data_IF_238224009591
#
_entry.id   IF_238224009591
#
_cell.length_a   1.000
_cell.length_b   1.000
_cell.length_c   1.000
_cell.angle_alpha   90.00
_cell.angle_beta   90.00
_cell.angle_gamma   90.00
#
_symmetry.space_group_name_H-M   'P 1'
#
loop_
_entity.id
_entity.type
_entity.pdbx_description
1 polymer ?
#
# COMPACT_ATOMS: atom_id res chain seq x y z
N UNK A 1 82.02 10.23 5.76
CA UNK A 1 81.90 10.97 6.52
C UNK A 1 81.26 12.61 5.98
N UNK A 2 80.48 13.70 6.83
CA UNK A 2 80.01 14.79 6.91
C UNK A 2 78.40 14.61 6.80
N UNK A 3 77.61 14.53 7.06
CA UNK A 3 75.93 15.12 6.99
C UNK A 3 75.94 16.47 6.69
N UNK A 4 74.45 17.00 6.45
CA UNK A 4 73.89 17.90 6.47
C UNK A 4 72.86 17.42 6.05
N UNK A 5 71.48 18.06 7.09
CA UNK A 5 69.96 17.62 6.40
C UNK A 5 69.55 19.31 5.53
N UNK A 6 68.72 19.71 5.62
CA UNK A 6 67.30 19.25 4.74
C UNK A 6 66.91 20.39 3.60
N UNK A 7 65.93 20.70 3.15
CA UNK A 7 65.37 21.96 2.24
C UNK A 7 63.82 21.41 2.19
N UNK A 8 62.87 21.41 3.36
CA UNK A 8 61.43 21.61 2.36
C UNK A 8 60.88 21.80 1.73
N UNK A 9 60.29 21.94 0.65
CA UNK A 9 59.03 22.49 0.04
C UNK A 9 58.42 21.39 -0.89
N UNK A 10 57.60 20.86 -0.93
CA UNK A 10 55.91 22.16 -0.40
C UNK A 10 54.91 21.00 -0.61
N UNK A 11 53.86 21.12 -0.77
CA UNK A 11 52.64 20.80 0.05
C UNK A 11 51.49 20.42 -1.50
N UNK A 12 51.35 19.15 -1.38
CA UNK A 12 50.30 18.52 -1.99
C UNK A 12 49.49 17.39 -1.60
N UNK A 13 49.05 17.67 -0.58
CA UNK A 13 47.58 16.38 -0.40
C UNK A 13 46.82 17.04 -1.09
N UNK A 14 46.09 15.81 -1.86
CA UNK A 14 44.52 16.14 -2.80
C UNK A 14 43.84 15.49 -1.93
N UNK A 15 42.89 16.02 -1.18
CA UNK A 15 41.97 15.48 0.46
C UNK A 15 40.90 15.39 -1.03
N UNK A 16 40.09 14.03 -1.82
CA UNK A 16 39.28 13.92 -2.52
C UNK A 16 38.36 13.18 -1.53
N UNK A 17 37.62 14.70 -1.09
CA UNK A 17 36.39 13.78 -0.06
C UNK A 17 35.47 13.14 -1.02
N UNK A 18 35.18 12.17 -0.96
CA UNK A 18 34.29 11.35 -1.45
C UNK A 18 33.14 11.69 -0.45
N UNK A 19 31.64 11.63 -1.01
CA UNK A 19 30.75 12.27 -0.40
C UNK A 19 30.44 10.86 -0.53
N UNK A 20 30.23 10.61 1.25
CA UNK A 20 29.44 9.58 1.62
C UNK A 20 27.53 9.66 1.43
N UNK A 21 27.24 9.54 0.24
CA UNK A 21 25.96 8.77 -0.02
C UNK A 21 25.51 8.62 1.32
N UNK A 22 24.86 9.24 2.28
CA UNK A 22 23.59 8.97 3.23
C UNK A 22 22.41 8.33 2.53
N UNK A 23 22.35 7.07 1.71
CA UNK A 23 21.08 6.81 1.69
C UNK A 23 20.05 7.10 2.76
N UNK A 24 19.16 8.09 2.48
CA UNK A 24 18.02 8.29 3.10
C UNK A 24 17.54 6.81 3.47
N UNK A 25 16.93 6.49 4.58
CA UNK A 25 16.13 5.25 4.48
C UNK A 25 14.68 5.70 3.55
N UNK A 26 14.64 4.65 2.97
CA UNK A 26 13.16 4.90 1.79
C UNK A 26 12.19 4.27 2.97
N UNK A 27 11.70 5.98 3.79
CA UNK A 27 10.37 6.11 4.06
C UNK A 27 9.22 5.89 3.55
N UNK A 28 9.43 4.62 3.12
CA UNK A 28 7.96 4.51 3.07
C UNK A 28 6.87 5.02 3.86
N UNK A 29 6.00 5.78 3.54
CA UNK A 29 4.78 6.36 4.75
C UNK A 29 4.14 5.00 4.24
N UNK A 30 3.83 4.58 5.79
CA UNK A 30 2.71 3.41 5.47
C UNK A 30 1.34 4.09 6.00
N UNK A 31 0.98 5.50 5.08
CA UNK A 31 -0.29 5.92 5.55
C UNK A 31 -1.20 4.63 4.50
N UNK A 32 -1.48 3.97 5.07
CA UNK A 32 -2.81 2.83 4.63
C UNK A 32 -4.49 3.85 4.82
N UNK A 33 -4.96 3.99 4.04
CA UNK A 33 -6.36 4.10 4.05
C UNK A 33 -7.05 3.10 5.21
N UNK A 34 -8.27 3.65 5.76
CA UNK A 34 -8.73 2.62 6.76
C UNK A 34 -10.73 2.60 5.71
N UNK A 35 -10.57 1.07 5.49
CA UNK A 35 -12.06 1.07 4.71
C UNK A 35 -12.36 -0.34 5.61
N UNK A 36 -13.64 -0.48 5.09
CA UNK A 36 -14.31 -1.74 6.26
C UNK A 36 -14.86 -3.04 5.34
N UNK A 37 -14.19 -3.99 5.75
CA UNK A 37 -14.84 -5.75 5.45
C UNK A 37 -16.50 -5.37 6.13
N UNK A 38 -17.19 -6.37 5.13
CA UNK A 38 -18.47 -6.77 5.73
C UNK A 38 -18.47 -8.07 5.22
N UNK A 39 -18.63 -9.43 6.52
CA UNK A 39 -18.05 -10.76 6.10
C UNK A 39 -19.09 -11.53 6.29
N UNK A 40 -19.44 -12.62 5.69
CA UNK A 40 -20.43 -13.68 5.12
C UNK A 40 -20.97 -14.13 6.91
N UNK A 41 -20.14 -14.30 8.02
CA UNK A 41 -20.25 -14.73 9.76
C UNK A 41 -20.94 -13.62 10.16
N UNK A 42 -21.29 -11.99 9.82
CA UNK A 42 -22.03 -11.40 10.60
C UNK A 42 -21.02 -10.41 11.20
N UNK A 43 -19.52 -10.76 11.21
CA UNK A 43 -18.62 -10.08 11.45
C UNK A 43 -18.46 -8.19 10.29
N UNK A 44 -17.94 -7.15 10.79
CA UNK A 44 -17.60 -6.15 10.36
C UNK A 44 -16.11 -5.74 10.72
N UNK A 45 -15.27 -5.63 9.83
CA UNK A 45 -14.20 -5.33 10.48
C UNK A 45 -13.29 -3.57 10.03
N UNK A 46 -12.35 -2.97 10.64
CA UNK A 46 -12.51 -1.64 9.95
C UNK A 46 -10.87 -2.06 9.94
N UNK A 47 -10.32 -2.13 8.37
CA UNK A 47 -9.32 -2.58 8.34
C UNK A 47 -7.97 -1.58 7.63
N UNK A 48 -6.52 -1.59 7.51
CA UNK A 48 -5.74 -1.15 6.77
C UNK A 48 -4.71 -1.82 6.40
N UNK A 49 -4.52 -1.78 5.30
CA UNK A 49 -3.41 -2.71 4.69
C UNK A 49 -2.33 -1.75 4.55
N UNK A 50 -0.88 -2.50 4.66
CA UNK A 50 0.10 -1.45 4.64
C UNK A 50 1.00 -2.08 3.48
N UNK A 51 0.92 -1.99 2.31
CA UNK A 51 1.49 -2.65 1.04
C UNK A 51 1.27 -2.46 -0.15
N UNK A 52 2.00 -2.64 -0.91
CA UNK A 52 1.36 -2.07 -2.59
C UNK A 52 1.25 -3.13 -3.70
N UNK A 53 0.73 -4.79 -3.19
CA UNK A 53 0.37 -6.02 -3.65
C UNK A 53 -0.96 -6.07 -3.61
N UNK A 54 -1.63 -6.82 -4.44
CA UNK A 54 -2.80 -7.00 -4.41
C UNK A 54 -3.44 -7.77 -3.41
N UNK A 55 -2.08 -8.67 -3.10
CA UNK A 55 -3.09 -9.52 -2.04
C UNK A 55 -2.44 -9.26 -0.39
N UNK A 56 -2.44 -7.70 -0.32
CA UNK A 56 -2.08 -7.42 1.12
C UNK A 56 -2.37 -7.78 2.06
N UNK A 57 -1.82 -8.08 3.18
CA UNK A 57 -2.90 -8.35 4.26
C UNK A 57 -2.89 -6.83 4.89
N UNK A 58 -4.56 -7.18 5.14
CA UNK A 58 -5.42 -6.31 5.93
C UNK A 58 -5.28 -6.32 7.46
N UNK A 59 -4.86 -5.08 8.10
CA UNK A 59 -4.69 -5.47 9.97
C UNK A 59 -6.00 -4.33 10.28
N UNK A 60 -7.08 -5.32 11.37
CA UNK A 60 -8.05 -4.39 12.21
C UNK A 60 -7.33 -3.43 13.02
N UNK A 61 -7.98 -2.80 12.98
CA UNK A 61 -7.85 -1.47 13.35
C UNK A 61 -8.13 -1.35 14.79
N UNK A 62 -9.20 -2.30 15.29
CA UNK A 62 -10.05 -2.53 16.73
C UNK A 62 -9.13 -3.98 16.91
N UNK A 63 -8.54 -4.64 17.00
CA UNK A 63 -7.60 -5.89 17.30
C UNK A 63 -6.33 -6.13 16.69
N UNK A 64 -5.80 -7.50 17.65
CA UNK A 64 -4.68 -7.51 16.46
C UNK A 64 -4.97 -9.07 15.44
N UNK A 65 -6.19 -9.02 14.96
CA UNK A 65 -6.49 -9.31 13.64
C UNK A 65 -6.22 -8.83 12.53
N UNK A 66 -5.75 -10.18 11.82
CA UNK A 66 -5.08 -9.52 10.26
C UNK A 66 -6.23 -10.45 9.29
N UNK A 67 -6.78 -10.09 8.46
CA UNK A 67 -7.51 -10.76 7.66
C UNK A 67 -6.49 -10.84 6.18
N UNK A 68 -6.21 -12.53 6.16
CA UNK A 68 -5.13 -12.93 5.05
C UNK A 68 -6.06 -12.81 3.80
N UNK A 69 -6.24 -12.10 2.97
CA UNK A 69 -6.91 -12.56 1.51
C UNK A 69 -5.69 -13.37 0.56
N UNK A 70 -6.94 -14.52 -0.21
CA UNK A 70 -6.31 -15.53 -0.82
C UNK A 70 -7.33 -15.42 -2.10
N UNK A 71 -8.07 -14.89 -2.65
CA UNK A 71 -9.02 -14.71 -3.50
C UNK A 71 -9.52 -13.27 -4.00
N UNK A 72 -10.02 -12.55 -4.93
CA UNK A 72 -10.83 -11.22 -5.39
C UNK A 72 -12.16 -11.95 -6.56
N UNK A 73 -13.40 -11.32 -6.54
CA UNK A 73 -14.08 -11.48 -6.71
C UNK A 73 -13.99 -10.23 -8.04
N UNK A 74 -14.82 -10.02 -8.50
CA UNK A 74 -14.96 -8.75 -9.90
C UNK A 74 -14.82 -7.38 -9.00
N UNK A 75 -14.01 -6.76 -9.18
CA UNK A 75 -13.83 -5.11 -8.52
C UNK A 75 -14.67 -4.27 -9.63
N UNK A 76 -15.56 -3.19 -9.08
CA UNK A 76 -16.34 -2.33 -9.84
C UNK A 76 -15.68 -1.09 -9.20
N UNK A 77 -15.28 0.09 -9.96
CA UNK A 77 -15.09 1.50 -9.76
C UNK A 77 -15.49 2.40 -10.38
N UNK A 78 -15.96 3.59 -9.88
CA UNK A 78 -16.35 4.59 -10.78
C UNK A 78 -15.47 6.22 -10.26
N UNK A 79 -15.35 7.01 -10.96
CA UNK A 79 -14.76 8.11 -10.59
C UNK A 79 -15.96 9.00 -11.19
N UNK A 80 -16.23 9.82 -10.23
CA UNK A 80 -17.30 10.69 -11.03
C UNK A 80 -16.75 12.54 -11.03
N UNK A 81 -17.13 13.88 -11.11
CA UNK A 81 -16.74 15.15 -10.97
C UNK A 81 -17.92 15.30 -9.52
N UNK A 82 -17.33 15.70 -8.21
CA UNK A 82 -17.97 15.64 -6.82
C UNK A 82 -18.53 16.86 -6.88
N UNK A 83 -18.31 17.47 -7.91
CA UNK A 83 -19.43 19.20 -8.37
C UNK A 83 -20.59 18.73 -8.70
N UNK A 84 -20.52 18.11 -10.23
CA UNK A 84 -21.17 17.82 -11.23
C UNK A 84 -22.33 16.57 -11.16
N UNK A 85 -21.57 15.76 -10.47
CA UNK A 85 -22.01 14.11 -10.72
C UNK A 85 -21.76 13.73 -11.47
N UNK A 86 -20.91 14.14 -12.70
CA UNK A 86 -20.51 13.19 -13.84
C UNK A 86 -19.58 12.56 -13.70
N UNK A 87 -19.77 11.37 -14.74
CA UNK A 87 -19.02 9.93 -14.67
C UNK A 87 -17.87 10.47 -15.68
N UNK A 88 -16.78 10.59 -14.84
CA UNK A 88 -15.66 10.79 -15.93
C UNK A 88 -14.72 9.33 -16.46
N UNK A 89 -14.90 8.42 -15.22
CA UNK A 89 -14.56 6.66 -15.96
C UNK A 89 -14.87 6.12 -14.67
N UNK A 90 -15.20 4.54 -15.58
CA UNK A 90 -15.16 3.52 -14.77
C UNK A 90 -14.56 2.35 -15.15
N UNK A 91 -14.34 1.78 -14.41
CA UNK A 91 -13.42 0.48 -14.65
C UNK A 91 -13.83 -1.13 -13.41
N UNK A 92 -13.44 -1.68 -14.22
CA UNK A 92 -13.61 -3.50 -13.98
C UNK A 92 -12.71 -4.33 -13.83
N UNK A 93 -12.23 -4.75 -12.84
CA UNK A 93 -11.14 -5.43 -12.75
C UNK A 93 -11.44 -7.20 -12.70
N UNK A 94 -10.94 -7.87 -13.20
CA UNK A 94 -11.72 -9.26 -13.21
C UNK A 94 -11.13 -10.04 -12.10
N UNK A 95 -11.88 -11.16 -11.26
CA UNK A 95 -11.53 -11.40 -10.79
C UNK A 95 -9.96 -12.63 -10.31
N UNK A 96 -9.63 -12.16 -9.02
CA UNK A 96 -8.17 -13.12 -9.08
C UNK A 96 -7.99 -13.91 -8.30
N UNK A 97 -6.81 -14.41 -8.35
CA UNK A 97 -6.84 -15.67 -6.97
C UNK A 97 -5.08 -15.54 -6.71
N UNK A 98 -4.96 -15.72 -5.24
CA UNK A 98 -3.33 -16.25 -4.80
C UNK A 98 -3.33 -17.15 -5.46
N UNK A 99 -2.88 -17.95 -6.75
CA UNK A 99 -2.61 -19.13 -7.20
C UNK A 99 -2.36 -19.71 -6.09
N UNK A 100 -1.49 -21.17 -5.59
CA UNK A 100 -1.69 -22.02 -4.76
C UNK A 100 -2.43 -21.89 -3.08
N UNK A 101 -3.30 -20.30 -3.19
CA UNK A 101 -4.00 -20.31 -1.86
C UNK A 101 -5.07 -21.11 -1.95
N UNK A 102 -5.51 -21.56 -2.59
CA UNK A 102 -6.90 -22.77 -2.69
C UNK A 102 -7.53 -23.24 -1.35
N UNK A 103 -5.68 -23.31 -0.81
CA UNK A 103 -5.97 -24.38 0.62
C UNK A 103 -7.20 -23.77 1.20
N UNK A 104 -8.75 -24.47 1.73
CA UNK A 104 -9.79 -24.63 2.36
C UNK A 104 -8.77 -24.41 3.79
N UNK A 105 -9.21 -23.40 4.41
CA UNK A 105 -8.91 -23.37 6.25
C UNK A 105 -10.35 -23.13 6.96
N UNK A 106 -10.78 -24.07 7.76
CA UNK A 106 -11.78 -24.41 8.32
C UNK A 106 -12.45 -22.62 8.93
N UNK A 107 -11.44 -21.61 8.70
CA UNK A 107 -11.49 -20.15 9.51
C UNK A 107 -11.69 -19.45 8.38
N UNK A 108 -12.19 -19.91 6.74
CA UNK A 108 -11.98 -19.07 5.71
C UNK A 108 -13.04 -18.50 5.62
N UNK A 109 -13.15 -16.99 5.36
CA UNK A 109 -14.73 -16.75 4.93
C UNK A 109 -14.92 -15.01 4.07
N UNK A 110 -15.86 -15.16 3.53
CA UNK A 110 -15.66 -13.99 2.00
C UNK A 110 -16.35 -12.68 2.66
N UNK A 111 -15.98 -11.55 2.68
CA UNK A 111 -16.26 -10.27 2.93
C UNK A 111 -16.18 -9.72 1.41
N UNK A 112 -17.38 -8.41 1.51
CA UNK A 112 -17.07 -7.49 0.56
C UNK A 112 -16.98 -6.33 1.49
N UNK A 113 -16.10 -5.34 0.49
CA UNK A 113 -15.33 -4.17 0.68
C UNK A 113 -15.53 -3.15 -0.07
N UNK A 114 -15.84 -1.67 0.03
CA UNK A 114 -15.81 -1.00 -0.54
C UNK A 114 -15.28 0.60 -0.47
N UNK A 115 -14.96 1.49 -1.03
CA UNK A 115 -13.95 2.43 -1.02
C UNK A 115 -15.08 3.89 -1.43
N UNK A 116 -15.02 4.85 -0.71
CA UNK A 116 -15.34 6.16 -1.48
C UNK A 116 -14.83 6.98 -0.65
N UNK A 117 -14.30 7.77 -1.64
CA UNK A 117 -13.41 9.17 -1.35
C UNK A 117 -13.36 9.71 -2.53
N UNK A 118 -12.55 11.59 -1.63
CA UNK A 118 -12.58 12.73 -2.99
C UNK A 118 -10.76 12.72 -3.06
N UNK A 119 -10.66 13.26 -4.15
CA UNK A 119 -9.67 13.60 -4.48
C UNK A 119 -9.67 14.89 -5.68
N UNK A 120 -8.33 16.16 -5.33
CA UNK A 120 -8.52 17.28 -5.46
C UNK A 120 -7.72 16.72 -7.19
N UNK A 121 -7.70 16.74 -8.43
CA UNK A 121 -6.81 16.72 -9.35
C UNK A 121 -6.31 18.24 -9.74
N UNK A 122 -5.09 18.60 -9.54
CA UNK A 122 -4.66 19.89 -10.30
C UNK A 122 -4.59 20.36 -11.50
N UNK A 123 -4.30 19.31 -12.21
CA UNK A 123 -4.47 18.97 -13.46
C UNK A 123 -5.47 19.76 -15.03
N UNK A 124 -6.62 19.08 -14.02
CA UNK A 124 -8.19 19.47 -14.41
C UNK A 124 -9.06 20.54 -13.29
N UNK A 125 -8.05 20.44 -12.77
CA UNK A 125 -9.20 22.14 -11.60
C UNK A 125 -10.30 21.61 -11.14
N UNK A 126 -10.58 20.64 -10.63
CA UNK A 126 -11.82 19.77 -9.88
C UNK A 126 -11.29 18.72 -9.34
N UNK A 127 -12.38 18.79 -8.15
CA UNK A 127 -12.32 17.33 -7.10
C UNK A 127 -12.89 16.29 -7.39
N UNK A 128 -12.73 15.07 -7.55
CA UNK A 128 -13.39 13.82 -8.47
C UNK A 128 -13.53 12.88 -6.52
N UNK A 129 -14.96 12.56 -7.16
CA UNK A 129 -15.49 11.18 -6.62
C UNK A 129 -14.92 10.23 -6.91
N UNK A 130 -14.17 9.12 -5.86
CA UNK A 130 -13.92 7.68 -6.17
C UNK A 130 -15.17 6.92 -5.57
N UNK A 131 -15.52 6.25 -5.84
CA UNK A 131 -16.18 4.98 -5.63
C UNK A 131 -16.06 3.85 -5.57
N UNK A 132 -16.07 2.43 -5.10
CA UNK A 132 -15.53 1.07 -5.49
C UNK A 132 -15.97 0.28 -4.61
N UNK A 133 -16.09 -0.83 -5.34
CA UNK A 133 -16.12 -2.35 -4.58
C UNK A 133 -16.17 -3.71 -5.01
N UNK A 134 -16.12 -4.39 -3.87
CA UNK A 134 -15.72 -6.05 -4.54
C UNK A 134 -15.89 -6.84 -3.59
N UNK A 135 -15.72 -8.29 -3.55
CA UNK A 135 -15.62 -9.28 -3.01
C UNK A 135 -14.16 -9.92 -2.61
N UNK A 136 -14.25 -10.43 -1.33
CA UNK A 136 -12.75 -11.29 -1.01
C UNK A 136 -12.99 -12.02 -0.15
N UNK A 137 -12.50 -13.27 -0.58
CA UNK A 137 -11.97 -14.31 0.13
C UNK A 137 -10.82 -14.81 0.97
N UNK A 138 -10.72 -15.13 2.04
CA UNK A 138 -9.33 -15.72 2.52
C UNK A 138 -9.73 -16.41 4.19
N UNK A 139 -8.92 -15.54 4.99
CA UNK A 139 -9.28 -16.32 6.34
C UNK A 139 -8.28 -14.99 7.43
N UNK A 140 -8.94 -15.19 8.53
CA UNK A 140 -8.48 -14.56 9.67
C UNK A 140 -7.68 -14.87 10.53
N UNK A 141 -6.62 -14.39 11.17
CA UNK A 141 -5.47 -14.67 12.29
C UNK A 141 -5.42 -13.66 13.32
N UNK A 142 -5.17 -14.16 14.51
CA UNK A 142 -5.85 -15.91 14.77
C UNK A 142 -7.28 -16.06 14.23
N UNK A 143 -7.18 -17.62 14.25
CA UNK A 143 -8.43 -17.53 14.12
C UNK A 143 -8.89 -17.85 15.39
N UNK A 144 -10.36 -17.33 14.93
CA UNK A 144 -11.50 -17.18 16.54
C UNK A 144 -12.37 -18.61 15.78
#
# INVERSE_FOLDING_TARGET
>A
MASLRPRTLGAGLLLAATPLALAAPAQADPSGETFSLACDNGVSYTVITAGNGDFTPAHDTASNTTFVPTSFGEFHGEVTNAETGELIEEFTEPPATKGNSEKQRGTSLTCTFSFSGNEFVPELGITVHFEGGGSVSGFSTPAR
#
